data_IF_508720963510
#
_entry.id   IF_508720963510
#
_cell.length_a   1.000
_cell.length_b   1.000
_cell.length_c   1.000
_cell.angle_alpha   90.00
_cell.angle_beta   90.00
_cell.angle_gamma   90.00
#
_symmetry.space_group_name_H-M   'P 1'
#
loop_
_entity.id
_entity.type
_entity.pdbx_description
1 polymer ?
#
# COMPACT_ATOMS: atom_id res chain seq x y z
N UNK A 1 -11.80 -9.36 -21.72
CA UNK A 1 -11.25 -9.24 -20.16
C UNK A 1 -10.56 -8.04 -19.54
N UNK A 2 -11.16 -6.90 -19.35
CA UNK A 2 -10.32 -6.04 -18.79
C UNK A 2 -9.99 -6.64 -17.70
N UNK A 3 -8.64 -7.02 -17.72
CA UNK A 3 -7.79 -7.35 -16.95
C UNK A 3 -7.35 -6.02 -15.93
N UNK A 4 -8.51 -5.57 -15.08
CA UNK A 4 -8.07 -4.85 -13.73
C UNK A 4 -7.47 -4.90 -13.02
N UNK A 5 -6.26 -4.62 -13.46
CA UNK A 5 -4.71 -4.64 -12.84
C UNK A 5 -5.15 -4.07 -11.32
N UNK A 6 -5.19 -4.71 -10.56
CA UNK A 6 -5.12 -4.46 -8.90
C UNK A 6 -4.06 -3.19 -8.72
N UNK A 7 -3.58 -2.00 -9.74
CA UNK A 7 -3.09 -0.68 -9.09
C UNK A 7 -3.22 0.39 -8.55
N UNK A 8 -2.38 0.69 -7.69
CA UNK A 8 -3.22 1.79 -6.46
C UNK A 8 -2.78 3.19 -7.72
N UNK A 9 -3.35 4.23 -7.27
CA UNK A 9 -3.12 5.67 -8.05
C UNK A 9 -1.99 6.23 -7.46
N UNK A 10 -1.31 7.23 -8.01
CA UNK A 10 0.05 7.81 -6.80
C UNK A 10 -0.35 8.55 -5.48
N UNK A 11 -1.56 8.96 -5.32
CA UNK A 11 -2.10 9.34 -3.70
C UNK A 11 -2.45 8.26 -3.28
N UNK A 12 -3.19 6.82 -3.83
CA UNK A 12 -3.15 5.90 -2.49
C UNK A 12 -1.95 5.04 -2.11
N UNK A 13 -0.82 5.16 -3.40
CA UNK A 13 0.78 4.77 -3.14
C UNK A 13 1.47 5.63 -1.77
N UNK A 14 1.42 6.69 -2.15
CA UNK A 14 1.83 7.67 -0.56
C UNK A 14 0.86 7.46 0.73
N UNK A 15 -0.59 7.41 0.45
CA UNK A 15 -1.13 6.75 1.91
C UNK A 15 -0.72 5.42 2.27
N UNK A 16 -0.47 4.39 1.36
CA UNK A 16 -0.18 2.82 1.43
C UNK A 16 1.23 2.94 2.36
N UNK A 17 2.23 3.93 1.46
CA UNK A 17 3.62 3.85 2.42
C UNK A 17 3.62 4.44 3.55
N UNK A 18 2.72 5.76 3.98
CA UNK A 18 2.88 6.12 5.26
C UNK A 18 1.78 5.19 6.25
N UNK A 19 1.18 4.30 5.72
CA UNK A 19 0.41 3.25 6.39
C UNK A 19 1.46 1.89 6.83
N UNK A 20 2.21 1.70 5.30
CA UNK A 20 3.25 0.85 5.86
C UNK A 20 4.38 1.17 6.89
N UNK A 21 4.94 2.27 6.99
CA UNK A 21 5.58 3.29 8.32
C UNK A 21 5.02 3.06 9.06
N UNK A 22 3.66 3.80 9.32
CA UNK A 22 3.09 3.72 10.82
C UNK A 22 2.42 1.86 11.05
N UNK A 23 2.82 0.55 10.44
CA UNK A 23 2.64 -0.47 10.99
C UNK A 23 3.67 -1.04 11.68
N UNK A 24 4.89 0.01 11.92
CA UNK A 24 6.36 -0.15 12.52
C UNK A 24 6.76 -1.31 12.08
N UNK A 25 6.77 -2.15 11.09
CA UNK A 25 7.27 -3.47 10.66
C UNK A 25 9.15 -2.96 11.04
N UNK A 26 8.96 -4.25 12.49
CA UNK A 26 10.58 -3.91 13.46
C UNK A 26 11.52 -3.96 12.72
N UNK A 27 12.04 -4.86 11.55
CA UNK A 27 13.08 -4.52 10.60
C UNK A 27 13.10 -3.58 9.45
N UNK A 28 11.95 -2.98 8.96
CA UNK A 28 11.58 -1.55 8.22
C UNK A 28 12.13 -0.45 8.75
N UNK A 29 13.58 0.50 8.65
CA UNK A 29 13.09 1.74 8.82
C UNK A 29 11.94 2.30 7.86
N UNK A 30 11.64 3.70 8.09
CA UNK A 30 10.80 4.62 7.16
C UNK A 30 11.71 4.82 6.11
N UNK A 31 13.45 5.04 5.45
CA UNK A 31 13.75 4.97 4.71
C UNK A 31 13.71 4.12 3.77
N UNK A 32 13.46 2.63 4.24
CA UNK A 32 13.76 1.82 3.58
C UNK A 32 12.89 1.55 2.86
N UNK A 33 11.17 1.97 3.66
CA UNK A 33 9.57 2.11 2.90
C UNK A 33 9.68 3.23 1.85
N UNK A 34 10.69 4.08 1.69
CA UNK A 34 10.37 5.34 0.74
C UNK A 34 11.45 4.60 -0.43
N UNK A 35 12.16 3.85 -0.49
CA UNK A 35 12.35 3.35 -1.44
C UNK A 35 12.11 1.99 -2.15
N UNK A 36 10.81 1.16 -1.41
CA UNK A 36 9.98 0.23 -2.10
C UNK A 36 9.25 0.85 -3.51
N UNK A 37 9.44 -0.35 -4.78
CA UNK A 37 8.82 -0.13 -5.85
C UNK A 37 7.09 -0.16 -5.30
N UNK A 38 6.50 0.83 -6.27
CA UNK A 38 5.00 0.49 -6.02
C UNK A 38 4.54 -0.78 -6.26
N UNK A 39 5.14 -1.50 -7.29
CA UNK A 39 4.27 -3.30 -7.17
C UNK A 39 5.22 -3.94 -5.74
N UNK A 40 6.02 -3.36 -5.13
CA UNK A 40 6.06 -3.76 -3.43
C UNK A 40 5.14 -3.35 -2.62
N UNK A 41 4.97 -2.05 -2.64
CA UNK A 41 3.84 -1.43 -1.50
C UNK A 41 2.51 -1.82 -1.81
N UNK A 42 2.04 -1.98 -3.22
CA UNK A 42 1.04 -2.99 -3.30
C UNK A 42 1.24 -4.23 -2.82
N UNK A 43 1.96 -5.29 -2.99
CA UNK A 43 2.38 -6.19 -2.37
C UNK A 43 2.30 -6.42 -0.87
N UNK A 44 2.85 -5.56 -0.19
CA UNK A 44 2.72 -5.07 0.67
C UNK A 44 0.77 -5.08 1.55
N UNK A 45 0.38 -4.03 0.80
CA UNK A 45 -1.17 -3.35 1.38
C UNK A 45 -1.95 -4.98 0.84
N UNK A 46 -1.45 -6.33 -0.24
CA UNK A 46 -2.20 -6.79 -0.77
C UNK A 46 -2.41 -7.92 0.47
N UNK A 47 -1.15 -8.13 0.76
CA UNK A 47 -0.90 -9.14 1.91
C UNK A 47 -1.10 -9.26 3.58
N UNK A 48 -0.76 -7.76 3.58
CA UNK A 48 -1.19 -7.63 5.40
C UNK A 48 -2.08 -6.10 5.58
N UNK A 49 -2.79 -5.61 4.86
CA UNK A 49 -3.68 -4.91 4.90
C UNK A 49 -5.35 -5.83 4.86
N UNK A 50 -5.79 -5.34 6.11
CA UNK A 50 -7.11 -6.73 6.26
C UNK A 50 -8.04 -5.90 4.51
N UNK A 51 -8.66 -7.13 4.39
CA UNK A 51 -9.53 -6.99 3.00
C UNK A 51 -8.20 -6.56 1.58
N UNK A 52 -7.12 -6.49 1.75
CA UNK A 52 -6.25 -6.13 0.93
C UNK A 52 -6.49 -5.01 -0.16
N UNK A 53 -5.77 -4.84 -0.96
CA UNK A 53 -6.10 -3.84 -2.28
C UNK A 53 -6.99 -2.89 -2.47
N UNK A 54 -8.60 -3.94 -2.04
CA UNK A 54 -9.86 -3.40 -2.36
C UNK A 54 -10.31 -2.53 -1.40
N UNK A 55 -9.95 -3.48 -0.29
CA UNK A 55 -10.61 -2.37 1.03
C UNK A 55 -9.63 -1.41 1.20
N UNK A 56 -8.29 -1.23 1.25
CA UNK A 56 -7.85 -0.31 1.34
C UNK A 56 -7.95 0.66 0.80
N UNK A 57 -8.15 0.63 -1.11
CA UNK A 57 -8.75 1.70 -1.73
C UNK A 57 -9.93 2.55 -1.12
N UNK A 58 -11.12 1.57 -0.75
CA UNK A 58 -12.39 2.33 -0.37
C UNK A 58 -11.80 2.60 0.82
N UNK A 59 -11.00 2.52 1.74
CA UNK A 59 -10.82 3.36 2.88
C UNK A 59 -9.90 4.02 2.68
N UNK A 60 -9.27 4.16 1.86
CA UNK A 60 -8.14 5.54 1.42
C UNK A 60 -9.06 7.26 0.73
N UNK A 61 -10.77 6.59 0.17
CA UNK A 61 -11.55 7.40 -0.11
C UNK A 61 -12.02 7.82 0.62
N UNK A 62 -11.87 7.43 2.07
CA UNK A 62 -12.45 8.24 3.13
C UNK A 62 -11.48 9.50 4.09
N UNK A 63 -10.47 8.99 3.16
CA UNK A 63 -9.07 9.93 4.45
C UNK A 63 -9.36 11.15 3.80
#
# INVERSE_FOLDING_TARGET
MKNTELELSQEELKLARDWIKDCGWGDIEDEDVDDLTDKQVEKAVQKFYDGGINSFKNDAQHF
#
